data_IF_018337708350
#
_entry.id   IF_018337708350
#
_cell.length_a   1.000
_cell.length_b   1.000
_cell.length_c   1.000
_cell.angle_alpha   90.00
_cell.angle_beta   90.00
_cell.angle_gamma   90.00
#
_symmetry.space_group_name_H-M   'P 1'
#
loop_
_entity.id
_entity.type
_entity.pdbx_description
1 polymer ?
#
# COMPACT_ATOMS: atom_id res chain seq x y z
N UNK A 1 -10.20 23.94 -2.86
CA UNK A 1 -9.78 23.80 -1.41
C UNK A 1 -9.70 22.59 -0.34
N UNK A 2 -10.95 22.12 -0.78
CA UNK A 2 -11.28 20.80 0.14
C UNK A 2 -10.12 20.08 -0.13
N UNK A 3 -10.29 19.68 -2.08
CA UNK A 3 -8.54 18.71 -1.79
C UNK A 3 -7.43 18.87 -2.11
N UNK A 4 -7.21 19.99 -1.71
CA UNK A 4 -5.62 20.68 -1.35
C UNK A 4 -5.71 20.15 0.37
N UNK A 5 -7.15 20.76 1.15
CA UNK A 5 -6.56 20.54 2.17
C UNK A 5 -6.76 18.86 3.07
N UNK A 6 -7.72 18.14 1.58
CA UNK A 6 -7.55 16.74 1.79
C UNK A 6 -6.32 16.05 1.83
N UNK A 7 -5.50 16.41 0.43
CA UNK A 7 -4.36 15.92 -0.12
C UNK A 7 -3.18 16.30 0.85
N UNK A 8 -3.29 17.15 1.55
CA UNK A 8 -2.00 18.13 2.66
C UNK A 8 -2.14 17.41 3.94
N UNK A 9 -3.08 16.59 4.45
CA UNK A 9 -3.58 15.17 5.36
C UNK A 9 -2.44 14.19 4.75
N UNK A 10 -3.27 13.65 3.60
CA UNK A 10 -2.66 12.50 3.35
C UNK A 10 -0.93 12.63 3.21
N UNK A 11 -0.36 13.71 2.32
CA UNK A 11 1.03 14.02 2.27
C UNK A 11 2.26 14.30 3.77
N UNK A 12 1.23 14.73 4.30
CA UNK A 12 2.01 15.07 5.80
C UNK A 12 2.21 13.29 6.39
N UNK A 13 0.81 12.75 6.95
CA UNK A 13 1.28 11.47 7.06
C UNK A 13 2.44 10.69 6.44
N UNK A 14 2.18 10.36 5.09
CA UNK A 14 3.34 10.35 3.99
C UNK A 14 4.55 10.68 4.21
N UNK A 15 5.15 12.12 4.46
CA UNK A 15 6.24 12.39 5.10
C UNK A 15 6.55 12.05 6.52
N UNK A 16 5.69 11.73 6.80
CA UNK A 16 5.89 11.23 8.89
C UNK A 16 6.49 9.84 8.52
N UNK A 17 5.94 8.99 7.52
CA UNK A 17 6.03 7.35 6.87
C UNK A 17 7.39 7.58 6.65
N UNK A 18 7.98 8.49 5.57
CA UNK A 18 9.46 8.08 5.31
C UNK A 18 10.20 8.53 6.21
N UNK A 19 9.86 9.39 6.95
CA UNK A 19 11.11 10.60 8.16
C UNK A 19 11.08 8.71 9.15
N UNK A 20 9.79 8.17 9.75
CA UNK A 20 10.13 6.84 10.13
C UNK A 20 11.06 5.84 9.30
N UNK A 21 10.80 5.75 8.23
CA UNK A 21 11.12 4.58 7.80
C UNK A 21 12.97 5.12 7.71
N UNK A 22 13.51 6.84 7.57
CA UNK A 22 14.65 7.14 7.91
C UNK A 22 15.41 7.02 9.21
N UNK A 23 14.66 7.22 9.77
CA UNK A 23 15.09 6.87 11.79
C UNK A 23 15.32 5.10 11.53
N UNK A 24 14.60 4.11 11.10
CA UNK A 24 13.98 2.96 11.69
C UNK A 24 14.74 1.67 11.01
N UNK A 25 16.16 1.48 11.13
CA UNK A 25 16.58 0.67 9.97
C UNK A 25 16.15 -0.34 9.83
N UNK A 26 15.00 -0.70 9.23
CA UNK A 26 14.26 -2.04 8.93
C UNK A 26 14.40 -1.99 7.41
N UNK A 27 14.50 -3.10 6.84
CA UNK A 27 14.40 -3.16 5.36
C UNK A 27 12.30 -3.14 5.08
N UNK A 28 12.14 -2.16 5.61
CA UNK A 28 10.13 -2.13 5.22
C UNK A 28 10.34 -0.63 4.48
N UNK A 29 9.22 -0.88 3.30
CA UNK A 29 8.71 0.44 2.58
C UNK A 29 8.23 1.07 3.56
N UNK A 30 8.59 2.59 2.86
CA UNK A 30 8.28 3.57 3.83
C UNK A 30 6.47 4.13 3.55
N UNK A 31 6.24 3.21 2.37
CA UNK A 31 4.58 3.17 2.55
C UNK A 31 3.59 2.37 3.46
N UNK A 32 4.74 1.77 4.00
CA UNK A 32 4.31 0.48 5.34
C UNK A 32 3.77 1.72 6.28
N UNK A 33 5.06 2.48 6.58
CA UNK A 33 4.75 3.26 7.89
C UNK A 33 3.89 4.69 7.68
N UNK A 34 3.39 4.76 6.48
CA UNK A 34 2.60 5.85 6.43
C UNK A 34 1.44 5.24 6.26
N UNK A 35 1.22 4.18 5.54
CA UNK A 35 -0.15 3.28 5.84
C UNK A 35 -0.80 3.33 7.53
N UNK A 36 0.43 2.30 8.28
CA UNK A 36 0.02 2.26 9.58
C UNK A 36 -0.06 3.49 10.25
N UNK A 37 0.33 4.53 10.05
CA UNK A 37 0.32 5.70 10.74
C UNK A 37 -1.16 6.67 10.31
N UNK A 38 -1.46 6.52 9.11
CA UNK A 38 -3.06 7.20 8.72
C UNK A 38 -3.90 5.88 9.37
N UNK A 39 -3.81 4.51 9.47
CA UNK A 39 -4.70 3.73 10.04
C UNK A 39 -4.96 4.28 11.44
N UNK A 40 -3.92 4.90 11.87
CA UNK A 40 -3.69 5.01 13.75
C UNK A 40 -4.28 6.23 13.60
N UNK A 41 -4.19 7.19 12.90
CA UNK A 41 -4.96 8.54 13.06
C UNK A 41 -6.41 8.34 12.95
N UNK A 42 -6.38 7.65 11.75
CA UNK A 42 -8.00 7.33 11.69
C UNK A 42 -8.62 6.49 12.73
N UNK A 43 -7.93 5.63 13.60
CA UNK A 43 -8.60 4.72 14.42
C UNK A 43 -8.74 5.63 15.78
N UNK A 44 -7.54 6.44 16.33
CA UNK A 44 -7.59 7.47 17.01
C UNK A 44 -8.84 8.89 16.90
N UNK A 45 -9.21 8.42 15.80
CA UNK A 45 -10.35 9.96 15.49
C UNK A 45 -9.31 11.16 15.58
N UNK A 46 -7.95 11.52 15.40
CA UNK A 46 -7.07 12.35 14.57
C UNK A 46 -7.43 13.07 13.89
N UNK A 47 -7.76 12.27 12.74
CA UNK A 47 -8.03 12.53 11.26
C UNK A 47 -9.60 11.44 11.11
N UNK A 48 -10.51 12.43 10.61
CA UNK A 48 -11.28 11.61 10.26
C UNK A 48 -12.07 10.98 8.51
N UNK A 49 -12.03 10.33 8.76
CA UNK A 49 -12.42 9.40 7.29
C UNK A 49 -12.99 10.54 6.08
N UNK A 50 -14.18 11.49 6.36
CA UNK A 50 -14.77 12.42 5.49
C UNK A 50 -13.33 13.41 5.02
N UNK A 51 -12.12 13.32 5.92
CA UNK A 51 -11.47 14.84 5.76
C UNK A 51 -10.45 14.14 4.80
N UNK A 52 -10.25 12.76 4.22
CA UNK A 52 -9.40 12.14 3.65
C UNK A 52 -9.83 11.21 2.15
N UNK A 53 -11.45 11.39 1.97
CA UNK A 53 -12.19 10.37 1.13
C UNK A 53 -11.97 10.73 -0.29
N UNK A 54 -12.45 12.05 -0.29
CA UNK A 54 -12.53 12.20 -1.34
C UNK A 54 -11.53 12.40 -2.09
N UNK A 55 -9.97 12.54 -2.02
CA UNK A 55 -8.85 12.51 -2.40
C UNK A 55 -8.11 11.46 -2.36
N UNK A 56 -8.46 10.25 -1.53
CA UNK A 56 -8.28 9.04 -1.39
C UNK A 56 -8.71 8.17 -2.89
N UNK A 57 -9.80 8.21 -3.11
CA UNK A 57 -10.67 7.64 -4.58
C UNK A 57 -10.34 8.68 -5.33
N UNK A 58 -10.05 9.89 -5.39
CA UNK A 58 -9.11 10.40 -6.77
C UNK A 58 -7.99 9.37 -7.24
N UNK A 59 -7.37 9.45 -5.76
CA UNK A 59 -5.71 8.75 -5.97
C UNK A 59 -5.83 7.34 -6.96
N UNK A 60 -7.10 6.48 -6.03
CA UNK A 60 -7.18 5.34 -6.64
C UNK A 60 -7.55 5.25 -7.89
N UNK A 61 -8.45 6.57 -8.11
CA UNK A 61 -8.97 5.97 -9.46
C UNK A 61 -7.60 6.88 -10.74
N UNK A 62 -6.92 7.23 -10.03
CA UNK A 62 -5.70 7.30 -11.23
C UNK A 62 -4.41 6.48 -10.68
N UNK A 63 -4.59 5.60 -10.18
CA UNK A 63 -3.83 4.48 -9.68
C UNK A 63 -3.40 3.78 -10.93
N UNK A 64 -4.49 3.22 -11.50
CA UNK A 64 -4.13 2.89 -12.79
C UNK A 64 -3.51 3.78 -14.11
N UNK A 65 -3.47 4.56 -14.07
CA UNK A 65 -2.67 5.59 -15.49
C UNK A 65 -1.30 5.85 -14.63
N UNK A 66 -1.11 6.03 -13.19
CA UNK A 66 0.29 6.11 -13.08
C UNK A 66 1.28 4.81 -13.05
N UNK A 67 0.73 3.47 -13.22
CA UNK A 67 1.17 2.11 -13.78
C UNK A 67 1.99 2.22 -15.10
N UNK A 68 1.01 3.38 -15.97
CA UNK A 68 1.57 3.37 -17.44
C UNK A 68 3.53 3.56 -17.42
N UNK A 69 3.73 4.68 -16.54
CA UNK A 69 4.92 5.06 -17.00
C UNK A 69 5.78 4.15 -16.61
N UNK A 70 5.55 3.33 -15.27
CA UNK A 70 6.82 1.73 -14.82
C UNK A 70 6.40 0.94 -16.01
N UNK A 71 4.99 0.77 -16.38
CA UNK A 71 5.16 -0.22 -17.85
C UNK A 71 5.98 -0.34 -18.77
N UNK A 72 6.17 1.60 -18.90
CA UNK A 72 7.48 1.77 -20.21
C UNK A 72 8.82 1.71 -19.91
N UNK A 73 8.47 1.95 -18.39
CA UNK A 73 10.17 2.25 -18.02
C UNK A 73 10.71 0.45 -18.25
N UNK A 74 10.07 -0.68 -17.87
CA UNK A 74 10.06 -2.05 -18.30
C UNK A 74 10.60 -2.19 -19.98
N UNK A 75 10.17 -1.53 -21.13
CA UNK A 75 10.42 -1.74 -22.07
C UNK A 75 12.30 -1.57 -22.53
N UNK A 76 12.35 -0.55 -21.52
CA UNK A 76 13.77 -0.13 -21.94
C UNK A 76 14.80 -0.73 -21.18
N UNK A 77 14.35 -1.49 -19.88
CA UNK A 77 15.03 -2.88 -19.67
C UNK A 77 14.75 -4.33 -19.80
N UNK A 78 14.18 -4.48 -21.41
CA UNK A 78 13.50 -5.58 -21.83
C UNK A 78 14.50 -6.73 -22.08
N UNK A 79 15.59 -6.27 -22.67
CA UNK A 79 17.05 -6.83 -22.76
C UNK A 79 17.67 -7.84 -21.41
N UNK A 80 18.12 -7.11 -20.92
CA UNK A 80 18.21 -7.72 -19.45
C UNK A 80 17.30 -8.56 -18.60
N UNK A 81 15.88 -8.02 -18.58
CA UNK A 81 14.58 -9.10 -18.06
C UNK A 81 14.46 -10.21 -18.88
N UNK A 82 14.93 -10.13 -20.19
CA UNK A 82 14.66 -11.10 -21.44
C UNK A 82 15.44 -13.02 -20.70
N UNK A 83 16.96 -12.17 -19.99
CA UNK A 83 17.62 -13.31 -19.75
C UNK A 83 17.56 -13.45 -18.18
N UNK A 84 16.55 -12.85 -17.68
CA UNK A 84 16.68 -13.52 -16.49
C UNK A 84 14.40 -13.74 -16.41
N UNK A 85 14.03 -14.30 -17.37
CA UNK A 85 12.30 -13.99 -18.17
C UNK A 85 12.18 -15.88 -16.62
N UNK A 86 13.01 -16.81 -16.83
CA UNK A 86 12.55 -17.69 -16.02
C UNK A 86 12.63 -17.21 -14.46
N UNK A 87 13.63 -17.03 -13.74
CA UNK A 87 13.71 -16.72 -12.32
C UNK A 87 12.69 -15.43 -12.07
N UNK A 88 12.44 -14.77 -12.69
CA UNK A 88 11.27 -13.58 -12.68
C UNK A 88 9.44 -14.58 -12.20
N UNK A 89 9.75 -15.18 -13.53
CA UNK A 89 8.30 -15.61 -13.71
C UNK A 89 8.04 -16.69 -11.97
N UNK A 90 9.21 -17.55 -11.61
CA UNK A 90 9.47 -18.38 -10.84
C UNK A 90 8.77 -17.70 -9.48
N UNK A 91 9.64 -16.32 -9.05
CA UNK A 91 9.07 -15.41 -7.72
C UNK A 91 8.09 -14.85 -8.08
N UNK A 92 7.46 -14.38 -9.13
CA UNK A 92 6.01 -13.97 -9.12
C UNK A 92 5.34 -15.17 -8.51
N UNK A 93 5.51 -16.14 -9.49
CA UNK A 93 4.13 -17.14 -9.03
C UNK A 93 3.93 -17.70 -7.69
N UNK A 94 5.44 -17.85 -6.99
CA UNK A 94 5.92 -18.15 -5.48
C UNK A 94 5.18 -17.11 -4.24
N UNK A 95 5.78 -15.71 -5.00
CA UNK A 95 5.47 -15.18 -4.16
C UNK A 95 3.56 -13.93 -4.44
N UNK A 96 3.12 -14.90 -5.28
CA UNK A 96 1.58 -14.57 -5.40
C UNK A 96 1.35 -15.54 -4.29
N UNK A 97 1.15 -17.18 -4.57
CA UNK A 97 0.60 -17.92 -4.09
C UNK A 97 0.97 -17.83 -2.50
N UNK A 98 1.90 -17.24 -2.05
CA UNK A 98 2.32 -16.95 -0.73
C UNK A 98 1.33 -16.32 -0.22
N UNK A 99 1.59 -15.37 -0.38
CA UNK A 99 0.88 -13.69 -0.31
C UNK A 99 -0.52 -13.91 -0.03
N UNK A 100 -0.67 -14.46 -1.39
CA UNK A 100 -2.76 -14.80 -0.98
C UNK A 100 -2.78 -15.99 -0.15
N UNK A 101 -2.19 -16.76 0.07
CA UNK A 101 -2.24 -17.99 1.21
C UNK A 101 -2.29 -16.86 2.66
N UNK A 102 -1.38 -16.35 2.85
CA UNK A 102 -1.12 -15.54 4.29
C UNK A 102 -1.87 -14.87 4.55
N UNK A 103 -2.62 -13.71 3.52
CA UNK A 103 -3.90 -12.55 3.45
C UNK A 103 -4.78 -13.49 3.82
N UNK A 104 -5.20 -14.66 3.20
CA UNK A 104 -6.57 -15.10 2.96
C UNK A 104 -6.68 -15.94 4.77
N UNK A 105 -5.20 -16.75 4.89
CA UNK A 105 -5.44 -17.09 6.59
C UNK A 105 -5.75 -16.14 7.99
N UNK A 106 -5.12 -15.10 7.32
CA UNK A 106 -4.91 -13.92 8.64
C UNK A 106 -6.44 -13.23 8.23
N UNK A 107 -7.10 -13.14 7.01
CA UNK A 107 -8.50 -12.65 7.12
C UNK A 107 -9.42 -13.76 7.47
N UNK A 108 -9.56 -14.66 7.35
CA UNK A 108 -10.40 -15.70 8.04
C UNK A 108 -10.42 -15.77 9.79
N UNK A 109 -8.85 -15.50 9.98
CA UNK A 109 -8.93 -15.59 11.42
C UNK A 109 -9.62 -14.07 11.91
N UNK A 110 -9.58 -13.51 11.59
CA UNK A 110 -10.04 -11.75 11.59
C UNK A 110 -11.53 -12.34 11.97
N UNK A 111 -12.03 -12.71 10.73
CA UNK A 111 -13.68 -12.42 10.61
C UNK A 111 -13.99 -13.57 11.89
N UNK A 112 -13.45 -15.04 11.61
CA UNK A 112 -13.74 -15.84 12.57
C UNK A 112 -13.83 -15.03 13.88
N UNK A 113 -12.59 -14.47 14.66
CA UNK A 113 -12.72 -14.09 15.64
C UNK A 113 -14.15 -12.63 16.13
N UNK A 114 -14.16 -12.07 14.78
CA UNK A 114 -15.36 -11.12 14.93
C UNK A 114 -16.84 -12.35 15.37
N UNK A 115 -17.02 -13.24 14.78
CA UNK A 115 -18.51 -14.11 14.58
C UNK A 115 -18.39 -14.48 16.36
N UNK A 116 -17.34 -15.08 16.34
CA UNK A 116 -17.18 -15.34 18.48
C UNK A 116 -17.37 -14.53 19.10
N UNK A 117 -17.13 -13.27 18.65
CA UNK A 117 -17.87 -12.11 20.05
C UNK A 117 -19.09 -11.88 19.81
N UNK A 118 -20.25 -11.99 18.59
CA UNK A 118 -21.12 -12.14 18.66
C UNK A 118 -22.30 -12.97 18.69
N UNK A 119 -21.64 -14.15 18.82
CA UNK A 119 -22.43 -15.09 19.20
C UNK A 119 -22.54 -15.59 21.12
#
# INVERSE_FOLDING_TARGET
MLYVRQAGIIFLISFLGELLNYFIPLPIPASIYGFLLMLLALKLKIVKLHQVWQTAEFLLDIMALMFIPAAVGLLKVWGIMREMLVPIIVVIFVTTVLVMAVTGRVTQRIIRSEKGKTE
#
